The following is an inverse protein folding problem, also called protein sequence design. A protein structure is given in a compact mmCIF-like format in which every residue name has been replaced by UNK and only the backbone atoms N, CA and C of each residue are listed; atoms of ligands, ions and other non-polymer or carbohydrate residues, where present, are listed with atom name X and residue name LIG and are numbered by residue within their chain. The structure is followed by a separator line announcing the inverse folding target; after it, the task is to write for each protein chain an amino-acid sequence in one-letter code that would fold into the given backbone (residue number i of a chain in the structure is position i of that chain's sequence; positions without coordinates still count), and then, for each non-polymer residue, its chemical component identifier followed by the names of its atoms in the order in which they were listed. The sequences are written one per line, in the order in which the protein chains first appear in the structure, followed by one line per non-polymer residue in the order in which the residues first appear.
data_IF_081328833767
#
_entry.id   IF_081328833767
#
_cell.length_a   1.000
_cell.length_b   1.000
_cell.length_c   1.000
_cell.angle_alpha   90.00
_cell.angle_beta   90.00
_cell.angle_gamma   90.00
#
_symmetry.space_group_name_H-M   'P 1'
#
loop_
_entity.id
_entity.type
_entity.pdbx_description
1 polymer ?
#
# COMPACT_ATOMS: atom_id res chain seq x y z
N UNK A 1 -33.10 -20.01 -23.35
CA UNK A 1 -33.47 -18.65 -22.83
C UNK A 1 -32.86 -18.33 -21.69
N UNK A 2 -32.83 -16.79 -21.73
CA UNK A 2 -32.10 -15.93 -19.84
C UNK A 2 -32.99 -16.06 -19.14
N UNK A 3 -33.06 -16.21 -18.22
CA UNK A 3 -33.42 -15.82 -16.91
C UNK A 3 -33.85 -14.34 -16.74
N UNK A 4 -35.10 -13.69 -16.65
CA UNK A 4 -35.28 -12.55 -16.37
C UNK A 4 -34.51 -11.72 -15.27
N UNK A 5 -34.09 -10.56 -15.80
CA UNK A 5 -33.51 -9.86 -14.59
C UNK A 5 -34.19 -9.02 -13.24
N UNK A 6 -34.07 -9.82 -11.98
CA UNK A 6 -34.94 -9.11 -11.22
C UNK A 6 -34.06 -8.37 -10.05
N UNK A 7 -34.37 -7.36 -9.62
CA UNK A 7 -33.74 -6.67 -8.37
C UNK A 7 -32.81 -7.25 -7.64
N UNK A 8 -32.98 -8.10 -7.18
CA UNK A 8 -32.11 -9.28 -6.33
C UNK A 8 -30.57 -9.87 -7.25
N UNK A 9 -31.08 -9.57 -8.09
CA UNK A 9 -29.72 -10.12 -9.39
C UNK A 9 -28.96 -8.44 -9.10
N UNK A 10 -29.17 -7.45 -9.18
CA UNK A 10 -28.40 -6.40 -9.51
C UNK A 10 -27.62 -5.47 -7.78
N UNK A 11 -27.60 -6.61 -6.81
CA UNK A 11 -26.70 -6.19 -5.43
C UNK A 11 -25.56 -5.63 -6.13
N UNK A 12 -24.62 -4.97 -5.25
CA UNK A 12 -23.97 -3.97 -5.65
C UNK A 12 -22.94 -5.10 -4.64
N UNK A 13 -21.96 -5.67 -5.56
CA UNK A 13 -20.78 -6.93 -4.73
C UNK A 13 -20.07 -5.69 -3.95
N UNK A 14 -20.36 -6.26 -2.57
CA UNK A 14 -19.91 -5.74 -1.17
C UNK A 14 -18.43 -6.46 -1.00
N UNK A 15 -17.97 -7.05 -1.38
CA UNK A 15 -16.51 -7.51 -1.52
C UNK A 15 -15.37 -6.66 -1.67
N UNK A 16 -15.82 -5.69 -2.81
CA UNK A 16 -14.40 -4.31 -2.60
C UNK A 16 -14.41 -3.59 -1.41
N UNK A 17 -15.81 -3.27 -0.91
CA UNK A 17 -16.06 -2.67 -0.11
C UNK A 17 -15.55 -3.03 1.54
N UNK A 18 -15.95 -4.39 1.95
CA UNK A 18 -15.58 -5.18 2.92
C UNK A 18 -14.62 -6.57 2.46
N UNK A 19 -13.51 -6.25 2.25
CA UNK A 19 -12.60 -7.73 2.17
C UNK A 19 -12.40 -8.52 3.35
N UNK A 20 -13.04 -9.63 3.34
CA UNK A 20 -12.76 -10.51 3.97
C UNK A 20 -14.30 -10.57 5.21
N UNK A 21 -15.47 -10.55 4.85
CA UNK A 21 -16.84 -10.01 5.38
C UNK A 21 -17.03 -12.08 5.24
N UNK A 22 -17.38 -12.61 6.10
CA UNK A 22 -17.49 -13.83 6.80
C UNK A 22 -18.75 -14.43 5.77
N UNK A 23 -18.84 -15.59 5.37
CA UNK A 23 -19.60 -15.87 4.40
C UNK A 23 -19.14 -15.30 2.88
N UNK A 24 -18.32 -14.59 2.38
CA UNK A 24 -18.52 -13.93 0.93
C UNK A 24 -17.74 -15.04 -0.15
N UNK A 25 -17.38 -16.47 0.26
CA UNK A 25 -17.09 -17.63 0.02
C UNK A 25 -18.28 -18.42 -0.43
N UNK A 26 -19.77 -18.26 0.25
CA UNK A 26 -20.59 -18.61 -0.13
C UNK A 26 -21.88 -17.67 -0.81
N UNK A 27 -21.38 -16.95 -1.29
CA UNK A 27 -22.35 -15.70 -1.87
C UNK A 27 -21.77 -15.89 -3.63
N UNK A 28 -23.32 -16.50 -3.84
CA UNK A 28 -23.40 -16.68 -5.81
C UNK A 28 -23.49 -15.20 -6.25
N UNK A 29 -22.65 -14.92 -7.25
CA UNK A 29 -22.83 -14.36 -8.13
C UNK A 29 -24.09 -13.93 -8.99
N UNK A 30 -24.42 -13.05 -8.82
CA UNK A 30 -25.72 -13.22 -10.35
C UNK A 30 -25.44 -14.28 -11.35
N UNK A 31 -26.14 -14.54 -11.56
CA UNK A 31 -26.59 -16.03 -12.59
C UNK A 31 -25.62 -15.44 -14.02
N UNK A 32 -26.06 -13.73 -14.66
CA UNK A 32 -25.15 -13.08 -15.42
C UNK A 32 -24.22 -13.11 -15.71
N UNK A 33 -23.12 -13.21 -14.02
CA UNK A 33 -21.85 -13.33 -14.33
C UNK A 33 -20.94 -14.64 -14.15
N UNK A 34 -22.46 -16.24 -13.95
CA UNK A 34 -21.83 -17.05 -13.66
C UNK A 34 -22.16 -17.74 -15.24
N UNK A 35 -21.25 -18.60 -15.98
CA UNK A 35 -21.12 -18.87 -17.29
C UNK A 35 -22.34 -20.59 -16.89
N UNK A 36 -23.35 -20.59 -17.87
CA UNK A 36 -23.83 -21.85 -17.58
C UNK A 36 -23.18 -22.82 -18.53
N UNK A 37 -22.60 -24.17 -18.08
CA UNK A 37 -22.23 -24.70 -19.05
C UNK A 37 -23.43 -25.71 -19.87
N UNK A 38 -23.87 -25.28 -20.92
CA UNK A 38 -24.38 -25.61 -21.60
C UNK A 38 -23.56 -26.11 -22.66
N UNK A 39 -23.32 -27.25 -22.87
CA UNK A 39 -22.96 -28.25 -24.30
C UNK A 39 -23.61 -27.36 -25.36
N UNK A 40 -22.24 -27.04 -26.62
CA UNK A 40 -22.38 -26.50 -27.62
C UNK A 40 -21.98 -25.22 -27.63
N UNK A 41 -21.31 -24.23 -27.15
CA UNK A 41 -21.06 -22.74 -28.05
C UNK A 41 -19.47 -23.18 -28.60
N UNK A 42 -19.23 -22.17 -29.55
CA UNK A 42 -18.20 -22.87 -30.33
C UNK A 42 -17.64 -20.87 -29.81
N UNK A 43 -15.83 -21.44 -29.45
CA UNK A 43 -15.08 -20.08 -28.86
C UNK A 43 -14.93 -18.77 -29.49
N UNK A 44 -14.43 -17.72 -29.43
CA UNK A 44 -13.59 -17.34 -28.08
C UNK A 44 -14.67 -15.92 -27.38
N UNK A 45 -15.77 -16.60 -26.97
CA UNK A 45 -16.28 -15.50 -26.01
C UNK A 45 -15.26 -15.48 -25.15
N UNK A 46 -14.71 -13.95 -24.62
CA UNK A 46 -14.22 -13.68 -23.20
C UNK A 46 -15.13 -14.04 -22.03
N UNK A 47 -15.17 -15.42 -21.75
CA UNK A 47 -15.67 -16.43 -21.00
C UNK A 47 -14.96 -15.81 -19.60
N UNK A 48 -15.31 -14.75 -18.90
CA UNK A 48 -14.50 -14.94 -17.17
C UNK A 48 -14.98 -15.59 -16.63
N UNK A 49 -14.82 -17.01 -16.55
CA UNK A 49 -14.49 -17.89 -15.91
C UNK A 49 -14.29 -17.01 -14.43
N UNK A 50 -15.91 -17.67 -13.60
CA UNK A 50 -16.52 -17.47 -12.01
C UNK A 50 -14.98 -17.55 -11.41
N UNK A 51 -14.02 -18.66 -11.60
CA UNK A 51 -12.16 -18.52 -10.79
C UNK A 51 -11.98 -17.85 -11.48
N UNK A 52 -11.88 -17.09 -12.53
CA UNK A 52 -11.16 -16.12 -13.02
C UNK A 52 -11.18 -14.28 -11.86
N UNK A 53 -12.92 -14.63 -11.95
CA UNK A 53 -12.80 -13.05 -11.03
C UNK A 53 -12.95 -13.51 -9.64
N UNK A 54 -12.53 -14.89 -8.99
CA UNK A 54 -11.88 -15.28 -7.45
C UNK A 54 -10.69 -15.13 -7.33
N UNK A 55 -9.82 -16.14 -8.69
CA UNK A 55 -8.59 -15.55 -8.70
C UNK A 55 -7.69 -14.11 -8.57
N UNK A 56 -8.21 -13.46 -9.33
CA UNK A 56 -8.08 -11.61 -9.26
C UNK A 56 -8.10 -11.30 -8.03
N UNK A 57 -9.62 -11.16 -7.42
CA UNK A 57 -9.93 -10.66 -5.92
C UNK A 57 -8.73 -11.50 -4.81
N UNK A 58 -8.49 -13.16 -5.23
CA UNK A 58 -7.51 -13.27 -4.29
C UNK A 58 -5.83 -12.53 -4.94
N UNK A 59 -5.55 -12.40 -5.91
CA UNK A 59 -4.05 -11.64 -6.23
C UNK A 59 -4.17 -10.74 -5.77
N UNK A 60 -5.40 -9.71 -5.76
CA UNK A 60 -5.56 -8.53 -5.63
C UNK A 60 -5.02 -8.11 -3.87
N UNK A 61 -5.90 -9.23 -3.04
CA UNK A 61 -5.83 -9.31 -1.88
C UNK A 61 -4.13 -9.73 -1.26
N UNK A 62 -4.00 -10.60 -1.89
CA UNK A 62 -2.56 -11.04 -1.93
C UNK A 62 -0.99 -9.83 -1.79
N UNK A 63 -1.72 -9.46 -3.15
CA UNK A 63 -0.38 -8.00 -3.51
C UNK A 63 -0.91 -7.01 -2.52
N UNK A 64 -1.84 -6.77 -2.07
CA UNK A 64 -2.22 -5.31 -0.77
C UNK A 64 -1.38 -6.00 0.46
N UNK A 65 -1.77 -7.69 0.85
CA UNK A 65 -0.99 -7.53 2.22
C UNK A 65 0.53 -7.90 2.03
N UNK A 66 1.11 -7.99 1.11
CA UNK A 66 2.56 -8.13 0.75
C UNK A 66 3.05 -6.93 0.76
N UNK A 67 2.20 -5.76 0.24
CA UNK A 67 2.48 -3.93 0.18
C UNK A 67 2.89 -4.04 1.31
N UNK A 68 1.51 -4.12 2.58
CA UNK A 68 1.53 -3.78 3.61
C UNK A 68 2.70 -4.45 4.31
N UNK A 69 3.25 -5.59 4.52
CA UNK A 69 4.63 -6.45 4.94
C UNK A 69 5.70 -5.06 4.83
N UNK A 70 5.79 -5.02 3.15
CA UNK A 70 6.70 -4.00 2.69
C UNK A 70 6.42 -2.66 4.01
N UNK A 71 6.15 -1.99 3.82
CA UNK A 71 5.74 -1.12 4.06
C UNK A 71 5.62 -0.95 5.96
N UNK A 72 5.40 -1.67 6.52
CA UNK A 72 5.55 -1.99 7.70
C UNK A 72 6.92 -1.95 8.01
N UNK A 73 7.80 -2.73 7.12
CA UNK A 73 9.24 -2.71 7.25
C UNK A 73 10.18 -1.76 6.73
N UNK A 74 9.52 -1.03 5.76
CA UNK A 74 10.00 0.29 5.24
C UNK A 74 10.07 1.56 6.43
N UNK A 75 8.96 1.96 7.32
CA UNK A 75 8.97 2.02 8.23
C UNK A 75 9.84 1.96 9.27
N UNK A 76 10.11 0.67 9.72
CA UNK A 76 11.06 0.59 10.76
C UNK A 76 12.30 1.18 10.23
N UNK A 77 12.81 0.89 8.70
CA UNK A 77 13.73 1.70 8.61
C UNK A 77 13.76 3.33 8.37
N UNK A 78 12.79 3.81 8.08
CA UNK A 78 12.73 4.90 7.99
C UNK A 78 12.59 5.81 9.13
N UNK A 79 12.04 5.34 10.52
CA UNK A 79 12.41 5.95 11.84
C UNK A 79 13.86 5.84 12.36
N UNK A 80 14.55 4.84 11.57
CA UNK A 80 16.21 4.41 12.11
C UNK A 80 16.92 5.19 11.26
N UNK A 81 16.43 5.39 9.92
CA UNK A 81 17.31 6.61 9.04
C UNK A 81 16.86 8.02 9.07
N UNK A 82 15.54 8.44 9.82
CA UNK A 82 15.43 9.77 10.11
C UNK A 82 16.34 10.42 11.48
N UNK A 83 16.57 9.32 12.33
CA UNK A 83 17.30 9.87 13.88
C UNK A 83 18.85 9.81 13.43
N UNK A 84 19.56 8.57 12.24
CA UNK A 84 20.46 8.72 11.95
C UNK A 84 20.88 9.75 11.03
N UNK A 85 20.14 10.33 10.52
CA UNK A 85 20.14 11.71 9.53
C UNK A 85 20.02 12.67 10.64
N UNK A 86 19.47 13.23 11.23
CA UNK A 86 19.44 14.31 12.56
C UNK A 86 20.66 14.13 13.04
N UNK A 87 21.25 12.91 13.75
CA UNK A 87 22.61 12.66 14.03
C UNK A 87 23.69 13.20 12.74
N UNK A 88 23.43 12.83 11.93
CA UNK A 88 24.52 13.21 10.61
C UNK A 88 24.78 14.75 10.46
N UNK A 89 23.37 15.67 10.37
CA UNK A 89 23.24 16.65 10.32
C UNK A 89 24.01 17.60 11.59
N UNK A 90 23.56 17.40 12.88
CA UNK A 90 24.55 17.97 13.84
C UNK A 90 26.02 17.51 13.83
N UNK A 91 26.22 16.28 13.41
CA UNK A 91 27.60 16.63 13.28
C UNK A 91 28.72 16.74 11.89
N UNK A 92 27.50 17.15 10.59
CA UNK A 92 28.30 18.04 9.93
C UNK A 92 28.24 19.68 10.42
N UNK A 93 27.16 20.06 11.10
CA UNK A 93 27.50 21.52 11.85
C UNK A 93 28.92 21.77 12.76
N UNK A 94 28.78 20.18 13.41
CA UNK A 94 30.07 20.30 13.80
C UNK A 94 31.11 20.56 13.39
N UNK A 95 31.26 19.93 12.44
CA UNK A 95 32.52 20.07 11.26
C UNK A 95 32.65 21.38 10.67
N UNK A 96 31.74 21.93 10.62
CA UNK A 96 31.51 23.57 9.89
C UNK A 96 32.34 24.62 10.61
N UNK A 97 31.55 24.79 11.94
CA UNK A 97 32.20 25.05 13.06
C UNK A 97 33.51 25.39 13.88
N UNK A 98 33.77 23.62 13.57
CA UNK A 98 35.22 23.67 13.78
C UNK A 98 36.35 23.78 12.62
N UNK A 99 35.89 24.30 11.42
CA UNK A 99 36.69 23.84 10.08
C UNK A 99 37.70 25.27 10.17
N UNK A 100 39.02 25.29 9.98
CA UNK A 100 39.55 26.33 10.16
C UNK A 100 39.52 27.69 9.13
N UNK A 101 38.70 27.34 8.17
CA UNK A 101 37.84 28.46 7.31
C UNK A 101 37.08 29.92 8.28
N UNK A 102 36.25 28.91 9.90
CA UNK A 102 35.64 29.88 10.38
C UNK A 102 35.98 30.45 11.68
N UNK A 103 36.69 31.75 11.19
CA UNK A 103 37.82 32.34 12.03
C UNK A 103 37.11 33.36 13.34
N UNK A 104 35.67 33.56 12.75
CA UNK A 104 34.95 34.79 13.77
C UNK A 104 34.04 33.59 14.83
N UNK A 105 33.66 34.79 16.05
CA UNK A 105 33.25 33.94 16.95
C UNK A 105 31.36 33.77 16.68
N UNK A 106 30.86 34.81 15.82
CA UNK A 106 29.67 34.78 15.68
C UNK A 106 29.73 33.63 14.82
N UNK A 107 29.83 33.08 13.87
CA UNK A 107 30.01 31.56 13.07
C UNK A 107 29.92 30.74 13.92
N UNK A 108 30.81 30.60 14.79
CA UNK A 108 30.87 29.13 15.90
C UNK A 108 29.75 29.18 16.71
N UNK A 109 29.25 30.30 17.40
CA UNK A 109 28.05 30.89 17.87
C UNK A 109 27.21 29.77 17.06
N UNK A 110 26.60 30.48 16.27
CA UNK A 110 25.68 29.89 15.01
C UNK A 110 25.73 28.39 14.94
N UNK A 111 26.68 28.01 14.65
CA UNK A 111 26.88 26.58 14.29
C UNK A 111 26.78 25.63 15.74
N UNK A 112 26.67 26.28 16.97
CA UNK A 112 26.37 25.62 17.84
C UNK A 112 25.06 25.58 18.29
N UNK A 113 24.32 26.56 17.90
CA UNK A 113 22.74 26.62 17.94
C UNK A 113 22.14 25.32 17.12
N UNK A 114 22.78 25.55 15.56
CA UNK A 114 22.51 24.61 14.96
C UNK A 114 22.24 23.10 15.50
N UNK A 115 23.58 23.00 15.89
CA UNK A 115 23.49 21.47 16.48
C UNK A 115 22.73 21.26 17.44
N UNK A 116 22.79 21.99 18.62
CA UNK A 116 21.40 21.95 19.58
C UNK A 116 20.12 21.77 18.95
N UNK A 117 19.46 22.45 18.18
CA UNK A 117 18.11 22.63 17.09
C UNK A 117 18.29 21.00 16.55
N UNK A 118 19.60 20.36 15.87
CA UNK A 118 19.91 18.97 15.41
C UNK A 118 19.28 17.85 16.38
N UNK A 119 19.87 17.97 17.47
CA UNK A 119 19.78 16.83 18.50
C UNK A 119 18.35 16.85 19.52
N UNK A 120 17.51 18.12 19.07
CA UNK A 120 16.47 18.34 19.96
C UNK A 120 15.25 17.64 19.38
N UNK A 121 15.76 17.55 18.08
CA UNK A 121 14.58 16.25 17.14
C UNK A 121 14.77 15.40 16.87
#
# INVERSE_FOLDING_TARGET
QYPFLEKADCTVSTDITKPNSAGQSSRRLPWFWSVRHGTEVPAPVIIVDQNDVYRQSWLRARAQKDRWAEELELCKYEMSWTARFYAAMAQQWRRRGNAAVIQSAGHRAYAEEQIAMWNEL
#
